data_IF_347009434854
#
_entry.id   IF_347009434854
#
_cell.length_a   1.000
_cell.length_b   1.000
_cell.length_c   1.000
_cell.angle_alpha   90.00
_cell.angle_beta   90.00
_cell.angle_gamma   90.00
#
_symmetry.space_group_name_H-M   'P 1'
#
loop_
_entity.id
_entity.type
_entity.pdbx_description
1 polymer ?
#
# COMPACT_ATOMS: atom_id res chain seq x y z
N UNK A 1 -8.70 45.01 -45.70
CA UNK A 1 -8.65 47.08 -45.65
C UNK A 1 -9.94 47.18 -45.02
N UNK A 2 -10.38 47.99 -44.32
CA UNK A 2 -11.31 49.00 -43.85
C UNK A 2 -11.62 49.28 -42.37
N UNK A 3 -10.95 50.70 -42.02
CA UNK A 3 -11.09 50.91 -40.60
C UNK A 3 -12.77 51.51 -40.59
N UNK A 4 -13.15 51.40 -39.13
CA UNK A 4 -13.37 53.22 -38.69
C UNK A 4 -15.30 53.46 -38.89
N UNK A 5 -15.75 53.93 -38.35
CA UNK A 5 -16.30 54.21 -37.17
C UNK A 5 -16.79 55.59 -36.59
N UNK A 6 -17.88 55.24 -36.01
CA UNK A 6 -17.99 56.44 -34.89
C UNK A 6 -19.95 57.74 -35.36
N UNK A 7 -20.39 58.19 -34.29
CA UNK A 7 -21.34 58.58 -33.99
C UNK A 7 -22.80 58.04 -33.13
N UNK A 8 -22.86 58.29 -32.02
CA UNK A 8 -23.27 59.59 -31.30
C UNK A 8 -25.04 59.43 -31.67
N UNK A 9 -26.06 59.64 -30.91
CA UNK A 9 -26.01 59.96 -29.21
C UNK A 9 -27.68 60.40 -29.48
N UNK A 10 -28.29 60.29 -28.26
CA UNK A 10 -29.54 60.85 -27.54
C UNK A 10 -30.94 60.40 -28.29
N UNK A 11 -32.16 60.30 -27.32
CA UNK A 11 -32.68 60.48 -26.02
C UNK A 11 -34.09 60.81 -25.87
N UNK A 12 -34.98 60.17 -25.16
CA UNK A 12 -36.29 60.72 -24.99
C UNK A 12 -37.51 59.22 -23.98
N UNK A 13 -37.32 60.05 -22.69
CA UNK A 13 -38.46 59.14 -21.73
C UNK A 13 -40.05 59.55 -22.57
N UNK A 14 -40.59 58.32 -21.72
CA UNK A 14 -42.35 58.34 -21.50
C UNK A 14 -42.80 57.57 -20.70
N UNK A 15 -43.21 57.91 -20.11
CA UNK A 15 -43.59 57.09 -18.51
C UNK A 15 -45.02 56.59 -18.82
N UNK A 16 -45.63 55.33 -17.66
CA UNK A 16 -46.74 54.56 -17.41
C UNK A 16 -47.95 53.56 -18.15
N UNK A 17 -48.12 53.03 -17.41
CA UNK A 17 -49.22 52.11 -16.56
C UNK A 17 -48.79 50.47 -16.91
N UNK A 18 -48.43 49.96 -16.14
CA UNK A 18 -49.56 49.27 -15.18
C UNK A 18 -50.76 48.63 -14.95
N UNK A 19 -49.67 47.39 -14.55
CA UNK A 19 -50.64 46.10 -14.75
C UNK A 19 -50.21 44.96 -13.37
N UNK A 20 -51.00 44.77 -12.69
CA UNK A 20 -50.58 43.90 -11.07
C UNK A 20 -50.72 42.43 -11.32
N UNK A 21 -49.58 41.54 -11.58
CA UNK A 21 -50.16 40.31 -11.26
C UNK A 21 -49.78 39.29 -9.95
N UNK A 22 -50.36 39.42 -9.22
CA UNK A 22 -50.03 38.42 -8.16
C UNK A 22 -49.00 37.67 -8.10
N UNK A 23 -47.78 37.69 -7.48
CA UNK A 23 -46.96 36.52 -7.14
C UNK A 23 -46.84 36.17 -5.98
N UNK A 24 -47.48 34.76 -6.07
CA UNK A 24 -47.05 33.63 -4.75
C UNK A 24 -45.68 33.24 -4.91
N UNK A 25 -44.83 33.91 -3.53
CA UNK A 25 -43.75 33.22 -3.45
C UNK A 25 -43.41 31.65 -3.91
N UNK A 26 -42.23 31.47 -4.16
CA UNK A 26 -42.15 30.25 -4.70
C UNK A 26 -41.79 29.86 -3.47
N UNK A 27 -41.85 28.51 -3.24
CA UNK A 27 -41.52 27.91 -2.46
C UNK A 27 -40.15 27.07 -2.55
N UNK A 28 -39.19 27.34 -1.86
CA UNK A 28 -37.82 27.02 -1.99
C UNK A 28 -38.15 25.15 -1.00
N UNK A 29 -37.06 24.86 -2.05
CA UNK A 29 -36.91 23.21 -1.30
C UNK A 29 -36.25 23.36 -0.01
N UNK A 30 -36.73 22.52 1.00
CA UNK A 30 -36.03 22.59 2.22
C UNK A 30 -34.96 21.45 2.58
N UNK A 31 -33.80 22.04 1.73
CA UNK A 31 -32.92 20.82 1.79
C UNK A 31 -32.09 21.34 3.06
N UNK A 32 -32.10 20.52 4.06
CA UNK A 32 -31.21 20.38 4.87
C UNK A 32 -30.96 19.63 6.34
N UNK A 33 -30.15 18.53 6.52
CA UNK A 33 -29.65 17.68 7.13
C UNK A 33 -30.04 18.12 8.81
N UNK A 34 -29.82 19.41 9.05
CA UNK A 34 -29.80 20.18 10.23
C UNK A 34 -31.38 20.05 11.07
N UNK A 35 -32.23 20.54 10.17
CA UNK A 35 -33.95 20.61 11.12
C UNK A 35 -34.49 19.22 11.35
N UNK A 36 -34.35 18.15 11.43
CA UNK A 36 -34.67 16.78 12.20
C UNK A 36 -34.20 17.13 13.05
N UNK A 37 -32.56 16.66 12.94
CA UNK A 37 -31.93 16.59 14.30
C UNK A 37 -32.32 17.64 15.11
N UNK A 38 -32.43 19.25 15.13
CA UNK A 38 -32.95 19.78 16.16
C UNK A 38 -34.18 19.50 16.53
N UNK A 39 -35.47 19.11 15.65
CA UNK A 39 -36.57 18.51 16.64
C UNK A 39 -36.80 17.88 17.25
N UNK A 40 -35.91 16.68 16.91
CA UNK A 40 -35.81 15.37 17.36
C UNK A 40 -35.31 16.27 18.84
N UNK A 41 -34.15 16.28 18.89
CA UNK A 41 -33.61 16.75 20.29
C UNK A 41 -34.36 18.19 21.19
N UNK A 42 -35.56 18.56 20.57
CA UNK A 42 -36.32 19.86 20.80
C UNK A 42 -37.52 18.32 21.63
N UNK A 43 -37.63 17.43 21.06
CA UNK A 43 -38.60 16.06 21.28
C UNK A 43 -38.21 15.12 22.78
N UNK A 44 -37.32 14.84 22.78
CA UNK A 44 -36.10 14.13 23.98
C UNK A 44 -36.32 15.59 24.69
N UNK A 45 -35.56 16.92 24.79
CA UNK A 45 -35.41 17.54 26.00
C UNK A 45 -36.63 17.80 27.05
N UNK A 46 -37.79 18.22 26.13
CA UNK A 46 -39.29 17.97 26.77
C UNK A 46 -39.87 16.70 26.76
N UNK A 47 -39.01 15.36 26.89
CA UNK A 47 -39.53 14.56 27.21
C UNK A 47 -40.74 13.48 26.45
N UNK A 48 -40.79 14.06 25.46
CA UNK A 48 -42.14 13.73 24.80
C UNK A 48 -41.76 12.10 24.13
N UNK A 49 -40.96 11.79 24.29
CA UNK A 49 -39.97 10.53 23.61
C UNK A 49 -38.80 9.84 24.15
N UNK A 50 -39.11 8.66 24.88
CA UNK A 50 -38.00 7.72 25.55
C UNK A 50 -36.52 7.63 24.94
N UNK A 51 -35.22 8.16 25.60
CA UNK A 51 -34.09 8.40 25.10
C UNK A 51 -33.48 7.31 24.23
N UNK A 52 -34.12 6.03 24.61
CA UNK A 52 -34.30 4.52 23.34
C UNK A 52 -34.80 4.42 22.49
N UNK A 53 -35.85 4.95 22.67
CA UNK A 53 -36.92 5.27 21.53
C UNK A 53 -36.30 5.85 20.46
N UNK A 54 -35.31 7.10 20.42
CA UNK A 54 -34.82 8.27 20.22
C UNK A 54 -33.67 7.45 19.40
N UNK A 55 -32.60 7.49 20.35
CA UNK A 55 -31.98 6.21 19.72
C UNK A 55 -32.14 5.47 18.31
N UNK A 56 -33.21 4.77 18.45
CA UNK A 56 -33.68 3.53 17.48
C UNK A 56 -33.91 4.42 16.45
N UNK A 57 -35.32 4.90 16.16
CA UNK A 57 -35.34 6.27 15.16
C UNK A 57 -34.22 7.18 14.34
N UNK A 58 -33.18 7.39 15.13
CA UNK A 58 -31.82 7.76 14.59
C UNK A 58 -31.69 7.08 14.05
N UNK A 59 -30.92 5.36 14.57
CA UNK A 59 -30.68 4.69 13.48
C UNK A 59 -31.04 3.95 12.39
N UNK A 60 -32.72 4.14 12.24
CA UNK A 60 -33.55 3.75 11.40
C UNK A 60 -33.34 4.59 10.11
N UNK A 61 -33.37 5.79 10.58
CA UNK A 61 -33.61 7.19 9.84
C UNK A 61 -32.14 7.14 9.08
N UNK A 62 -30.91 6.62 9.75
CA UNK A 62 -29.53 6.87 9.18
C UNK A 62 -29.30 5.62 8.14
N UNK A 63 -29.92 4.17 8.62
CA UNK A 63 -30.52 3.40 7.33
C UNK A 63 -31.34 3.77 6.22
N UNK A 64 -32.35 4.13 6.30
CA UNK A 64 -32.93 4.85 4.97
C UNK A 64 -31.79 6.07 4.58
N UNK A 65 -31.00 6.64 5.15
CA UNK A 65 -30.72 8.14 4.45
C UNK A 65 -29.37 7.31 3.54
N UNK A 66 -28.75 6.36 3.69
CA UNK A 66 -27.61 5.44 3.03
C UNK A 66 -28.53 4.83 2.49
N UNK A 67 -29.62 4.86 1.81
CA UNK A 67 -30.12 4.35 0.79
C UNK A 67 -30.49 4.82 -0.40
N UNK A 68 -30.02 6.29 -0.51
CA UNK A 68 -30.40 7.21 -1.42
C UNK A 68 -29.65 8.44 -1.35
N UNK A 69 -28.71 8.22 -1.95
CA UNK A 69 -27.69 9.02 -3.36
C UNK A 69 -26.83 8.18 -3.71
N UNK A 70 -26.42 8.31 -5.17
CA UNK A 70 -25.77 6.97 -5.97
C UNK A 70 -24.80 6.61 -5.46
N UNK A 71 -24.40 5.67 -5.36
CA UNK A 71 -23.57 4.69 -5.18
C UNK A 71 -23.03 5.09 -6.40
N UNK A 72 -21.58 5.91 -6.44
CA UNK A 72 -20.68 5.22 -7.85
C UNK A 72 -19.72 4.44 -6.86
N UNK A 73 -20.56 3.01 -6.84
CA UNK A 73 -19.37 1.58 -6.54
C UNK A 73 -18.32 2.28 -7.52
N UNK A 74 -17.40 2.31 -6.85
CA UNK A 74 -15.93 2.33 -7.36
C UNK A 74 -15.88 0.95 -7.64
N UNK A 75 -15.64 0.60 -8.78
CA UNK A 75 -15.57 -0.68 -8.86
C UNK A 75 -14.12 -1.09 -7.61
N UNK A 76 -14.03 -1.97 -6.92
CA UNK A 76 -12.96 -2.29 -6.71
C UNK A 76 -12.49 -3.18 -7.55
N UNK A 77 -11.21 -2.70 -8.41
CA UNK A 77 -10.66 -3.45 -9.52
C UNK A 77 -9.80 -4.66 -8.86
N UNK A 78 -10.57 -5.75 -9.16
CA UNK A 78 -9.78 -7.00 -9.49
C UNK A 78 -8.91 -6.76 -10.43
N UNK A 79 -8.10 -5.41 -10.43
CA UNK A 79 -6.99 -4.97 -11.33
C UNK A 79 -5.67 -5.96 -10.72
N UNK A 80 -5.47 -7.01 -11.75
CA UNK A 80 -4.20 -7.51 -12.22
C UNK A 80 -3.19 -6.33 -11.87
N UNK A 81 -2.47 -6.23 -10.63
CA UNK A 81 -1.00 -5.86 -10.15
C UNK A 81 -0.26 -5.89 -11.55
N UNK A 82 0.61 -4.27 -11.73
CA UNK A 82 1.23 -4.01 -13.23
C UNK A 82 2.85 -4.46 -12.59
N UNK A 83 3.72 -5.20 -12.93
CA UNK A 83 4.98 -5.27 -12.60
C UNK A 83 5.28 -4.27 -14.00
N UNK A 84 6.98 -3.95 -13.66
CA UNK A 84 7.27 -3.08 -15.21
C UNK A 84 7.88 -4.40 -16.42
N UNK A 85 6.81 -4.54 -17.54
CA UNK A 85 6.71 -5.47 -18.17
C UNK A 85 8.59 -5.53 -18.80
N UNK A 86 8.57 -7.11 -19.22
CA UNK A 86 9.96 -7.51 -19.73
C UNK A 86 9.87 -7.60 -20.90
N UNK A 87 11.28 -6.96 -21.73
CA UNK A 87 11.01 -6.85 -23.17
C UNK A 87 11.46 -8.09 -24.65
N UNK A 88 11.63 -8.92 -23.28
CA UNK A 88 12.58 -10.09 -23.98
C UNK A 88 12.14 -11.75 -23.30
N UNK A 89 10.72 -12.07 -23.96
CA UNK A 89 9.63 -13.15 -23.14
C UNK A 89 10.56 -14.53 -23.99
N UNK A 90 11.11 -14.23 -24.98
CA UNK A 90 12.14 -15.66 -25.96
C UNK A 90 13.68 -15.58 -25.68
N UNK A 91 14.16 -15.01 -24.57
CA UNK A 91 15.25 -15.15 -24.59
C UNK A 91 15.93 -16.34 -24.14
N UNK A 92 17.16 -16.30 -24.63
CA UNK A 92 18.08 -17.86 -24.80
C UNK A 92 18.66 -17.25 -23.65
N UNK A 93 18.38 -18.61 -22.23
CA UNK A 93 19.48 -18.53 -21.07
C UNK A 93 21.01 -18.89 -21.19
N UNK A 94 21.41 -19.46 -22.18
CA UNK A 94 22.56 -19.55 -22.58
C UNK A 94 23.55 -18.93 -23.31
N UNK A 95 22.72 -17.96 -24.51
CA UNK A 95 23.51 -16.36 -24.90
C UNK A 95 23.43 -15.55 -23.80
N UNK A 96 22.53 -15.01 -22.71
CA UNK A 96 22.70 -14.27 -21.53
C UNK A 96 23.56 -14.57 -20.59
N UNK A 97 23.85 -16.15 -20.29
CA UNK A 97 25.16 -16.59 -19.23
C UNK A 97 26.20 -15.85 -20.36
N UNK A 98 26.31 -16.55 -21.69
CA UNK A 98 27.59 -15.76 -22.23
C UNK A 98 28.06 -14.14 -22.45
N UNK A 99 26.66 -13.91 -22.43
CA UNK A 99 26.72 -12.47 -22.12
C UNK A 99 27.25 -12.02 -20.74
N UNK A 100 26.54 -12.52 -19.80
CA UNK A 100 27.19 -11.98 -18.36
C UNK A 100 28.32 -12.57 -18.03
N UNK A 101 29.11 -13.80 -18.64
CA UNK A 101 29.94 -13.95 -18.35
C UNK A 101 31.29 -12.78 -19.12
N UNK A 102 31.26 -12.54 -20.04
CA UNK A 102 31.56 -11.24 -21.00
C UNK A 102 31.93 -10.42 -20.00
N UNK A 103 31.09 -9.74 -19.62
CA UNK A 103 30.57 -8.71 -19.35
C UNK A 103 31.49 -8.81 -17.91
N UNK A 104 31.56 -9.84 -16.85
CA UNK A 104 32.40 -9.69 -15.82
C UNK A 104 33.71 -9.79 -16.11
N UNK A 105 34.29 -10.27 -17.16
CA UNK A 105 35.91 -10.57 -17.64
C UNK A 105 36.30 -9.32 -18.45
N UNK A 106 35.15 -8.58 -18.97
CA UNK A 106 35.70 -7.30 -19.43
C UNK A 106 36.71 -6.43 -18.28
N UNK A 107 37.94 -5.40 -18.98
CA UNK A 107 38.98 -5.02 -18.22
C UNK A 107 38.10 -3.82 -16.90
N UNK A 108 37.60 -3.90 -16.45
CA UNK A 108 36.89 -2.88 -15.36
C UNK A 108 35.58 -3.00 -15.15
N UNK A 109 34.90 -4.45 -15.77
CA UNK A 109 33.71 -5.19 -15.77
C UNK A 109 32.82 -4.30 -16.55
N UNK A 110 32.21 -4.73 -17.02
CA UNK A 110 31.03 -4.04 -18.16
C UNK A 110 29.03 -4.30 -16.94
N UNK A 111 29.50 -3.36 -16.16
CA UNK A 111 28.15 -3.06 -15.08
C UNK A 111 26.85 -2.77 -15.85
N UNK A 112 27.00 -1.68 -16.50
CA UNK A 112 25.87 -1.39 -17.91
C UNK A 112 25.38 -2.97 -18.62
N UNK A 113 26.11 -3.99 -18.86
CA UNK A 113 25.71 -4.75 -19.77
C UNK A 113 24.77 -5.93 -18.54
N UNK A 114 25.49 -6.15 -17.57
CA UNK A 114 24.83 -6.63 -16.57
C UNK A 114 23.37 -6.36 -16.29
N UNK A 115 23.28 -4.75 -15.70
CA UNK A 115 22.11 -4.02 -15.45
C UNK A 115 21.23 -4.37 -16.82
N UNK A 116 21.74 -4.08 -17.84
CA UNK A 116 21.18 -4.37 -18.78
C UNK A 116 20.20 -6.00 -19.36
N UNK A 117 20.60 -6.47 -18.90
CA UNK A 117 20.43 -8.49 -19.29
C UNK A 117 19.81 -8.58 -18.24
N UNK A 118 20.24 -8.45 -16.63
CA UNK A 118 19.48 -8.86 -15.75
C UNK A 118 17.90 -7.72 -15.14
N UNK A 119 18.00 -6.04 -15.71
CA UNK A 119 16.81 -5.82 -15.87
C UNK A 119 15.71 -6.17 -16.60
N UNK A 120 15.99 -6.68 -17.81
CA UNK A 120 15.54 -6.78 -19.21
C UNK A 120 14.87 -8.07 -19.04
N UNK A 121 14.80 -9.07 -18.01
CA UNK A 121 14.65 -10.58 -17.55
C UNK A 121 13.84 -10.37 -16.49
N UNK A 122 12.74 -11.68 -17.10
CA UNK A 122 11.93 -11.64 -15.49
C UNK A 122 12.89 -12.62 -14.49
N UNK A 123 12.54 -12.99 -13.10
CA UNK A 123 13.19 -13.34 -12.33
C UNK A 123 13.59 -15.14 -12.54
N UNK A 124 12.12 -15.51 -13.24
CA UNK A 124 12.06 -16.99 -13.60
C UNK A 124 13.30 -17.20 -15.06
N UNK A 125 13.26 -16.00 -15.49
CA UNK A 125 14.95 -16.15 -16.40
C UNK A 125 16.06 -15.90 -16.35
N UNK A 126 15.84 -14.89 -14.91
CA UNK A 126 17.33 -15.17 -14.50
C UNK A 126 18.05 -16.28 -13.91
N UNK A 127 16.96 -16.80 -13.06
CA UNK A 127 17.29 -18.49 -12.53
C UNK A 127 17.69 -19.17 -13.60
N UNK A 128 16.79 -19.38 -15.19
CA UNK A 128 17.50 -20.10 -15.76
C UNK A 128 18.79 -19.61 -16.32
N UNK A 129 19.09 -18.54 -16.40
CA UNK A 129 20.43 -18.04 -16.84
C UNK A 129 21.26 -18.25 -15.60
N UNK A 130 21.04 -18.49 -14.37
CA UNK A 130 21.72 -18.40 -13.43
C UNK A 130 22.25 -20.35 -13.44
N UNK A 131 21.20 -21.10 -13.85
CA UNK A 131 21.35 -22.78 -13.82
C UNK A 131 22.55 -22.79 -15.43
N UNK A 132 22.17 -22.12 -16.34
CA UNK A 132 22.69 -22.06 -17.87
C UNK A 132 24.33 -21.74 -17.39
N UNK A 133 24.66 -20.70 -16.60
CA UNK A 133 25.53 -20.24 -16.43
C UNK A 133 26.59 -21.60 -15.61
N UNK A 134 25.77 -22.30 -14.24
CA UNK A 134 26.82 -22.95 -14.00
C UNK A 134 26.96 -23.93 -14.73
N UNK A 135 26.16 -24.37 -15.87
CA UNK A 135 26.57 -25.74 -16.61
C UNK A 135 27.77 -25.32 -18.04
N UNK A 136 27.53 -23.94 -18.20
CA UNK A 136 28.37 -23.20 -19.28
C UNK A 136 29.71 -23.39 -18.50
N UNK A 137 30.10 -22.80 -17.08
CA UNK A 137 31.20 -22.51 -16.49
C UNK A 137 31.89 -23.34 -15.30
N UNK A 138 30.94 -23.99 -15.02
CA UNK A 138 31.18 -24.65 -13.69
C UNK A 138 31.22 -24.12 -12.21
N UNK A 139 30.68 -22.74 -12.00
CA UNK A 139 30.81 -21.33 -11.22
C UNK A 139 29.33 -21.35 -11.30
N UNK A 140 29.44 -20.82 -10.13
CA UNK A 140 27.67 -20.20 -9.31
C UNK A 140 27.60 -18.83 -10.06
N UNK A 141 26.74 -18.00 -10.63
CA UNK A 141 26.23 -16.78 -11.31
C UNK A 141 26.47 -16.18 -9.87
N UNK A 142 25.53 -16.00 -8.99
CA UNK A 142 25.94 -15.38 -8.10
C UNK A 142 27.05 -15.04 -7.47
N UNK A 143 27.86 -16.21 -7.45
CA UNK A 143 29.14 -15.82 -6.62
C UNK A 143 29.87 -15.23 -7.67
N UNK A 144 30.09 -15.86 -9.04
CA UNK A 144 30.90 -14.85 -9.97
C UNK A 144 31.02 -12.93 -9.96
N UNK A 145 29.37 -12.92 -9.87
CA UNK A 145 28.60 -11.39 -9.69
C UNK A 145 29.09 -10.89 -8.82
N UNK A 146 29.22 -11.16 -7.61
CA UNK A 146 29.66 -10.99 -6.38
C UNK A 146 31.14 -10.73 -6.11
N UNK A 147 31.87 -11.48 -6.97
CA UNK A 147 33.05 -11.44 -6.87
C UNK A 147 33.91 -10.02 -8.13
N UNK A 148 32.91 -9.50 -8.84
CA UNK A 148 33.17 -8.61 -9.70
C UNK A 148 32.34 -7.35 -9.68
N UNK A 149 31.06 -7.38 -8.74
CA UNK A 149 30.67 -6.11 -8.45
C UNK A 149 30.68 -5.86 -6.81
N UNK A 150 30.25 -4.18 -6.52
CA UNK A 150 30.75 -3.96 -5.55
C UNK A 150 29.86 -2.93 -4.85
N UNK A 151 29.45 -3.21 -3.73
CA UNK A 151 28.54 -2.39 -2.77
C UNK A 151 27.19 -2.21 -2.99
N UNK A 152 26.28 -0.87 -3.63
CA UNK A 152 24.67 -1.37 -3.87
C UNK A 152 24.22 -1.40 -5.05
N UNK A 153 25.26 -1.75 -6.14
CA UNK A 153 25.16 -2.11 -7.54
C UNK A 153 24.92 -3.75 -7.21
N UNK A 154 25.58 -4.69 -6.56
CA UNK A 154 25.67 -5.61 -6.23
C UNK A 154 24.57 -6.06 -5.27
N UNK A 155 24.38 -5.56 -4.39
CA UNK A 155 23.10 -5.70 -3.61
C UNK A 155 21.84 -5.75 -4.21
N UNK A 156 21.49 -5.21 -5.00
CA UNK A 156 20.47 -5.17 -6.28
C UNK A 156 20.32 -6.54 -6.60
N UNK A 157 21.95 -6.69 -7.74
CA UNK A 157 22.08 -7.47 -8.63
C UNK A 157 21.91 -8.74 -7.77
N UNK A 158 22.62 -8.92 -6.94
CA UNK A 158 22.05 -10.19 -6.12
C UNK A 158 20.68 -10.94 -5.39
N UNK A 159 20.02 -10.17 -5.29
CA UNK A 159 18.58 -9.67 -5.17
C UNK A 159 17.90 -10.27 -6.07
N UNK A 160 18.03 -9.49 -7.44
CA UNK A 160 17.27 -9.97 -8.84
C UNK A 160 17.37 -11.20 -8.48
N UNK A 161 18.35 -12.09 -8.49
CA UNK A 161 18.99 -13.22 -8.44
C UNK A 161 18.28 -14.33 -8.01
N UNK A 162 18.08 -13.78 -7.05
CA UNK A 162 17.23 -14.95 -5.67
C UNK A 162 15.58 -15.18 -6.19
N UNK A 163 15.16 -15.67 -5.70
CA UNK A 163 13.52 -16.06 -5.81
C UNK A 163 12.86 -15.46 -4.87
N UNK A 164 11.68 -14.78 -5.07
CA UNK A 164 11.15 -13.98 -4.34
C UNK A 164 10.66 -14.74 -2.78
N UNK A 165 10.79 -15.48 -2.40
CA UNK A 165 10.58 -16.28 -1.23
C UNK A 165 12.39 -16.42 -0.74
N UNK A 166 13.40 -16.15 -1.13
CA UNK A 166 14.80 -16.55 -1.33
C UNK A 166 15.07 -15.05 -0.60
N UNK A 167 14.62 -14.39 -1.90
CA UNK A 167 14.63 -12.80 -1.42
C UNK A 167 14.24 -12.43 0.29
N UNK A 168 13.10 -12.72 0.21
CA UNK A 168 12.24 -12.38 1.25
C UNK A 168 12.51 -13.02 2.96
N UNK A 169 13.09 -14.20 2.81
CA UNK A 169 13.33 -14.89 3.24
C UNK A 169 15.13 -14.44 4.28
N UNK A 170 15.52 -13.92 3.24
CA UNK A 170 16.97 -13.05 3.95
C UNK A 170 17.01 -12.26 4.34
N UNK A 171 15.93 -11.31 4.06
CA UNK A 171 15.69 -9.99 4.65
C UNK A 171 15.39 -9.77 6.15
N UNK A 172 14.28 -10.64 5.91
CA UNK A 172 14.00 -11.32 7.25
C UNK A 172 14.70 -11.46 8.40
N UNK A 173 16.31 -12.56 7.99
CA UNK A 173 16.92 -13.17 8.44
C UNK A 173 17.75 -12.00 8.83
N UNK A 174 18.53 -11.09 8.27
CA UNK A 174 19.67 -9.86 7.91
C UNK A 174 18.67 -8.86 8.83
N UNK A 175 16.93 -9.02 9.19
CA UNK A 175 16.47 -8.24 10.15
C UNK A 175 16.26 -8.46 11.85
N UNK A 176 16.46 -9.45 11.79
CA UNK A 176 16.92 -9.93 13.08
C UNK A 176 18.28 -10.74 13.99
N UNK A 177 19.27 -10.42 12.68
CA UNK A 177 20.74 -11.33 12.89
C UNK A 177 21.23 -9.67 13.54
N UNK A 178 21.88 -9.72 14.85
CA UNK A 178 23.11 -9.61 15.14
C UNK A 178 22.39 -8.30 16.80
N UNK A 179 22.73 -7.43 17.14
CA UNK A 179 22.65 -6.49 17.99
C UNK A 179 20.79 -5.15 17.83
N UNK A 180 20.49 -6.01 18.41
CA UNK A 180 18.50 -5.27 17.76
C UNK A 180 17.97 -5.60 16.95
N UNK A 181 16.57 -5.37 16.72
CA UNK A 181 16.38 -6.01 15.52
C UNK A 181 15.47 -4.64 14.07
N UNK A 182 15.78 -4.87 13.25
CA UNK A 182 14.68 -4.09 12.15
C UNK A 182 13.63 -4.45 11.99
N UNK A 183 13.03 -3.89 13.08
CA UNK A 183 11.21 -3.89 12.82
C UNK A 183 10.60 -3.44 11.66
N UNK A 184 11.40 -2.17 10.92
CA UNK A 184 10.72 -1.82 10.10
C UNK A 184 10.44 -2.35 9.02
N UNK A 185 12.00 -3.54 8.79
CA UNK A 185 11.58 -4.44 7.44
C UNK A 185 10.91 -5.66 7.63
N UNK A 186 10.60 -5.78 9.27
CA UNK A 186 10.09 -7.63 9.79
C UNK A 186 8.14 -6.93 9.47
N UNK A 187 7.85 -5.90 9.70
CA UNK A 187 6.57 -5.41 9.97
C UNK A 187 6.34 -5.26 8.17
N UNK A 188 6.82 -4.63 7.16
CA UNK A 188 7.07 -4.50 5.78
C UNK A 188 6.62 -6.05 4.97
N UNK A 189 7.26 -6.66 5.49
CA UNK A 189 7.40 -8.20 4.87
C UNK A 189 6.33 -8.64 5.21
N UNK A 190 5.95 -9.24 6.52
CA UNK A 190 4.52 -9.74 6.98
C UNK A 190 3.46 -9.24 7.22
N UNK A 191 3.52 -7.84 6.50
CA UNK A 191 2.26 -7.23 6.17
C UNK A 191 1.79 -7.14 4.99
N UNK A 192 2.60 -7.21 4.07
CA UNK A 192 2.15 -6.74 2.86
C UNK A 192 2.36 -8.78 1.76
N UNK A 193 3.12 -9.50 2.13
CA UNK A 193 2.73 -10.99 1.65
C UNK A 193 2.02 -11.47 1.95
N UNK A 194 1.45 -12.59 1.11
CA UNK A 194 -0.21 -13.26 0.87
C UNK A 194 0.29 -14.30 1.53
N UNK A 195 -0.92 -14.97 1.93
CA UNK A 195 -0.74 -16.34 2.64
C UNK A 195 0.65 -17.50 2.55
N UNK A 196 -0.22 -17.50 0.57
CA UNK A 196 1.05 -18.28 0.12
C UNK A 196 2.61 -17.99 0.23
N UNK A 197 2.47 -16.35 -0.03
CA UNK A 197 3.87 -16.22 0.20
C UNK A 197 4.63 -16.54 1.44
N UNK A 198 3.95 -15.87 2.57
CA UNK A 198 4.35 -16.43 4.04
C UNK A 198 4.88 -17.79 4.37
N UNK A 199 4.09 -18.54 3.60
CA UNK A 199 4.31 -20.20 3.92
C UNK A 199 5.41 -20.56 2.72
N UNK A 200 5.76 -19.95 1.42
CA UNK A 200 6.85 -20.16 1.17
C UNK A 200 8.37 -20.03 1.51
N UNK A 201 7.97 -18.64 1.88
CA UNK A 201 9.32 -17.63 2.56
C UNK A 201 9.54 -18.33 4.14
N UNK A 202 8.37 -19.47 4.90
CA UNK A 202 8.66 -19.88 5.84
C UNK A 202 9.18 -21.14 5.96
N UNK A 203 9.32 -21.97 4.40
CA UNK A 203 10.16 -23.24 4.19
C UNK A 203 11.27 -22.78 3.59
N UNK A 204 11.93 -21.65 3.33
CA UNK A 204 12.85 -21.60 2.53
C UNK A 204 14.11 -20.86 3.88
N UNK A 205 13.25 -19.89 4.47
CA UNK A 205 13.76 -19.74 5.98
C UNK A 205 14.50 -20.56 6.69
N UNK A 206 13.78 -21.56 6.93
CA UNK A 206 13.94 -23.07 7.33
C UNK A 206 14.99 -23.63 7.20
N UNK A 207 14.69 -23.97 5.73
CA UNK A 207 15.79 -24.51 4.76
C UNK A 207 17.46 -24.04 4.65
N UNK A 208 17.33 -22.70 4.81
CA UNK A 208 18.43 -21.75 5.05
C UNK A 208 18.92 -21.91 6.34
N UNK A 209 18.52 -20.91 7.24
CA UNK A 209 18.84 -20.97 8.50
C UNK A 209 18.75 -21.88 9.63
N UNK A 210 17.87 -23.11 9.31
CA UNK A 210 18.28 -24.14 9.83
C UNK A 210 17.23 -24.23 11.18
N UNK A 211 16.33 -22.81 11.54
CA UNK A 211 15.59 -22.43 12.99
C UNK A 211 14.36 -22.45 11.76
N UNK A 212 13.03 -22.50 12.75
CA UNK A 212 11.79 -21.96 11.59
C UNK A 212 11.59 -20.69 11.84
N UNK A 213 11.14 -19.80 10.92
CA UNK A 213 10.85 -17.92 11.28
C UNK A 213 10.11 -17.65 12.57
N UNK A 214 9.39 -18.60 12.71
CA UNK A 214 8.56 -17.64 13.87
C UNK A 214 9.06 -17.93 15.21
N UNK A 215 10.47 -19.05 15.44
CA UNK A 215 11.23 -19.33 16.43
C UNK A 215 12.08 -17.74 16.75
N UNK A 216 12.46 -17.79 15.56
CA UNK A 216 13.50 -15.98 15.21
C UNK A 216 12.25 -14.86 15.64
N UNK A 217 11.26 -15.05 15.43
CA UNK A 217 10.04 -13.97 15.56
C UNK A 217 10.51 -13.99 17.44
N UNK A 218 9.79 -15.37 17.66
CA UNK A 218 9.74 -15.14 19.32
C UNK A 218 11.23 -15.06 19.96
N UNK A 219 12.32 -15.03 19.58
CA UNK A 219 13.56 -14.77 19.95
C UNK A 219 13.73 -12.89 20.53
N UNK A 220 13.14 -12.34 19.35
CA UNK A 220 13.69 -11.17 18.91
C UNK A 220 13.05 -10.25 18.91
N UNK A 221 11.42 -10.50 19.40
CA UNK A 221 10.35 -9.75 19.56
C UNK A 221 10.00 -10.18 20.93
N UNK A 222 9.16 -9.28 21.63
CA UNK A 222 8.56 -9.52 22.75
C UNK A 222 7.17 -8.67 22.74
N UNK A 223 5.81 -9.02 24.03
CA UNK A 223 4.98 -8.86 24.39
C UNK A 223 3.73 -9.23 23.26
N UNK A 224 2.69 -7.98 23.08
CA UNK A 224 1.96 -8.17 21.91
C UNK A 224 2.07 -7.93 20.79
N UNK A 225 3.62 -7.20 20.32
CA UNK A 225 4.36 -6.68 19.12
C UNK A 225 4.34 -8.06 18.06
N UNK A 226 5.23 -9.36 19.53
CA UNK A 226 5.36 -10.65 19.08
C UNK A 226 4.33 -11.76 18.89
N UNK A 227 3.26 -11.10 19.44
CA UNK A 227 1.68 -12.35 19.40
C UNK A 227 1.54 -11.33 17.92
N UNK A 228 1.43 -10.54 17.78
CA UNK A 228 0.76 -9.94 16.51
C UNK A 228 1.80 -10.30 15.32
N UNK A 229 2.87 -10.56 15.26
CA UNK A 229 4.18 -10.77 14.02
C UNK A 229 3.77 -12.22 14.32
N UNK A 230 3.76 -13.01 14.88
CA UNK A 230 3.38 -14.69 14.64
C UNK A 230 2.32 -14.83 14.63
N UNK A 231 0.91 -14.03 14.38
CA UNK A 231 -0.52 -14.04 14.12
C UNK A 231 0.18 -13.85 12.64
N UNK A 232 0.58 -12.60 11.83
CA UNK A 232 0.86 -12.86 10.40
C UNK A 232 1.52 -13.91 9.99
N UNK A 233 2.71 -13.83 10.07
CA UNK A 233 4.00 -14.96 10.05
C UNK A 233 3.13 -16.63 9.63
N UNK A 234 2.26 -16.72 10.21
CA UNK A 234 1.19 -17.78 10.13
C UNK A 234 0.81 -17.88 8.48
N UNK A 235 0.24 -17.05 8.07
CA UNK A 235 0.02 -17.06 6.82
C UNK A 235 -1.43 -17.53 6.63
N UNK A 236 -2.71 -17.44 7.70
CA UNK A 236 -3.55 -18.50 7.63
C UNK A 236 -5.03 -17.63 7.45
N UNK A 237 -4.64 -16.20 7.33
CA UNK A 237 -6.11 -15.61 6.97
C UNK A 237 -6.80 -15.50 6.26
N UNK A 238 -8.50 -15.38 6.10
CA UNK A 238 -9.37 -15.69 5.20
C UNK A 238 -8.78 -15.17 4.16
N UNK A 239 -8.79 -15.74 2.66
CA UNK A 239 -8.84 -15.11 1.21
C UNK A 239 -10.11 -14.71 0.52
N UNK A 240 -11.29 -15.32 1.66
CA UNK A 240 -12.61 -14.85 0.76
C UNK A 240 -12.95 -13.43 -0.05
N UNK A 241 -13.26 -13.45 -0.97
CA UNK A 241 -13.73 -12.24 -1.34
C UNK A 241 -15.57 -11.83 -0.90
N UNK A 242 -16.27 -12.82 -0.40
CA UNK A 242 -17.69 -12.73 0.46
C UNK A 242 -17.29 -11.96 1.53
N UNK A 243 -18.18 -10.99 1.50
CA UNK A 243 -18.37 -10.03 2.57
C UNK A 243 -19.58 -10.11 3.38
N UNK A 244 -19.53 -11.12 4.65
CA UNK A 244 -20.54 -10.46 5.84
C UNK A 244 -20.96 -9.48 6.26
N UNK A 245 -21.71 -8.48 5.96
CA UNK A 245 -21.99 -7.45 6.20
C UNK A 245 -22.44 -7.34 8.06
N UNK A 246 -23.03 -8.59 7.83
CA UNK A 246 -23.31 -8.29 10.07
C UNK A 246 -21.70 -8.39 10.79
N UNK A 247 -21.24 -9.66 10.18
CA UNK A 247 -19.96 -9.36 10.72
C UNK A 247 -18.61 -8.27 10.60
N UNK A 248 -19.39 -7.67 9.62
CA UNK A 248 -18.49 -6.35 9.38
C UNK A 248 -18.71 -5.84 10.55
N UNK A 249 -20.31 -4.98 10.46
CA UNK A 249 -20.77 -4.54 11.38
C UNK A 249 -20.99 -5.06 13.17
N UNK A 250 -20.47 -6.18 13.54
CA UNK A 250 -19.65 -6.66 15.17
C UNK A 250 -18.81 -6.48 15.29
N UNK A 251 -17.67 -6.87 14.00
CA UNK A 251 -16.13 -6.55 14.18
C UNK A 251 -16.14 -4.75 14.05
N UNK A 252 -16.46 -4.25 13.58
CA UNK A 252 -16.75 -2.35 13.56
C UNK A 252 -17.07 -1.68 14.74
N UNK A 253 -18.23 -2.94 15.69
CA UNK A 253 -18.47 -2.17 16.84
C UNK A 253 -17.79 -2.89 18.45
N UNK A 254 -16.71 -3.99 17.65
CA UNK A 254 -15.67 -5.04 18.55
C UNK A 254 -14.67 -3.83 18.86
N UNK A 255 -14.10 -3.38 17.40
CA UNK A 255 -13.12 -2.44 17.52
C UNK A 255 -13.25 -1.14 18.21
N UNK A 256 -14.31 -0.66 17.84
CA UNK A 256 -14.69 0.40 18.88
C UNK A 256 -14.92 0.61 20.25
N UNK A 257 -15.40 -0.68 20.76
CA UNK A 257 -15.78 -1.05 22.32
C UNK A 257 -14.59 -1.41 23.07
N UNK A 258 -13.13 -2.43 21.93
CA UNK A 258 -12.37 -2.80 22.42
C UNK A 258 -11.15 -1.24 22.41
N UNK A 259 -11.30 -0.51 21.65
CA UNK A 259 -10.52 0.82 22.09
C UNK A 259 -11.28 1.86 22.50
N UNK A 260 -11.91 2.67 22.07
CA UNK A 260 -12.08 4.39 22.74
C UNK A 260 -12.99 4.19 23.40
N UNK A 261 -14.06 3.01 23.59
CA UNK A 261 -15.18 3.01 24.61
C UNK A 261 -14.98 2.33 26.04
N UNK A 262 -13.45 1.75 26.34
CA UNK A 262 -12.82 1.56 27.52
C UNK A 262 -11.67 1.99 28.18
N UNK A 263 -10.93 1.86 29.09
CA UNK A 263 -9.66 2.11 29.62
C UNK A 263 -8.50 1.08 29.24
N UNK A 264 -7.63 1.61 28.34
CA UNK A 264 -6.68 0.80 27.52
C UNK A 264 -7.01 0.56 26.56
N UNK A 265 -6.65 -0.71 25.85
CA UNK A 265 -6.97 -1.70 24.62
C UNK A 265 -7.14 -2.88 24.56
N UNK A 266 -7.88 -3.44 24.07
CA UNK A 266 -8.46 -5.11 23.96
C UNK A 266 -7.53 -5.11 22.41
N UNK A 267 -6.04 -5.47 22.94
CA UNK A 267 -4.51 -5.87 21.91
C UNK A 267 -5.28 -7.16 21.34
N UNK A 268 -5.39 -8.39 22.32
CA UNK A 268 -5.94 -9.14 21.55
C UNK A 268 -6.90 -9.46 20.87
N UNK A 269 -8.01 -8.96 21.07
CA UNK A 269 -9.22 -8.56 20.39
C UNK A 269 -8.74 -7.89 18.67
N UNK A 270 -7.86 -6.46 19.01
CA UNK A 270 -7.36 -6.24 17.63
C UNK A 270 -6.81 -7.40 16.53
N UNK A 271 -5.60 -7.85 17.65
CA UNK A 271 -4.78 -8.73 17.06
C UNK A 271 -5.71 -10.04 16.06
N UNK A 272 -6.39 -10.83 16.78
CA UNK A 272 -7.49 -11.37 16.07
C UNK A 272 -8.07 -11.14 15.00
N UNK A 273 -8.90 -10.15 14.87
CA UNK A 273 -9.46 -9.28 13.86
C UNK A 273 -8.48 -8.76 12.87
N UNK A 274 -7.72 -8.26 13.13
CA UNK A 274 -6.55 -7.41 11.45
C UNK A 274 -5.60 -9.02 11.24
N UNK A 275 -5.71 -10.21 12.05
CA UNK A 275 -4.60 -11.03 11.38
C UNK A 275 -5.42 -12.03 10.56
N UNK A 276 -7.09 -11.91 11.24
CA UNK A 276 -8.11 -13.53 10.77
C UNK A 276 -8.56 -13.24 9.74
N UNK A 277 -9.26 -11.40 9.66
CA UNK A 277 -10.26 -11.33 8.38
C UNK A 277 -9.56 -11.29 7.02
N UNK A 278 -10.30 -11.39 6.07
CA UNK A 278 -9.87 -11.43 4.66
C UNK A 278 -9.57 -9.40 4.54
N UNK A 279 -9.03 -9.56 3.30
CA UNK A 279 -8.57 -7.94 3.23
C UNK A 279 -9.83 -7.02 2.47
N UNK A 280 -10.56 -7.84 1.97
CA UNK A 280 -11.86 -6.84 1.40
C UNK A 280 -12.93 -6.83 2.86
N UNK A 281 -13.01 -7.43 3.74
CA UNK A 281 -13.93 -7.68 4.83
C UNK A 281 -13.33 -6.22 5.89
N UNK A 282 -12.36 -6.06 6.34
CA UNK A 282 -11.18 -5.19 6.78
C UNK A 282 -11.18 -3.90 6.10
N UNK A 283 -11.28 -3.81 4.98
CA UNK A 283 -11.21 -2.59 4.18
C UNK A 283 -13.09 -1.91 4.35
N UNK A 284 -13.82 -2.93 4.74
CA UNK A 284 -15.72 -2.78 4.61
C UNK A 284 -15.30 -2.08 5.99
N UNK A 285 -14.72 -3.37 7.14
CA UNK A 285 -14.86 -2.87 8.70
C UNK A 285 -14.67 -1.34 8.84
N UNK A 286 -13.36 -0.86 8.06
CA UNK A 286 -12.70 0.17 8.17
C UNK A 286 -13.79 1.36 8.07
N UNK A 287 -14.60 1.37 7.07
CA UNK A 287 -15.52 2.53 6.11
C UNK A 287 -16.43 2.57 7.63
N UNK A 288 -17.44 1.01 7.76
CA UNK A 288 -18.41 0.97 8.86
C UNK A 288 -18.08 1.28 10.21
N UNK A 289 -16.66 1.45 10.42
CA UNK A 289 -15.92 1.87 12.03
C UNK A 289 -16.54 3.36 11.78
N UNK A 290 -16.91 4.42 10.77
CA UNK A 290 -16.71 5.64 11.50
C UNK A 290 -18.12 5.99 11.34
N UNK A 291 -19.32 4.99 11.55
CA UNK A 291 -20.40 4.83 12.25
C UNK A 291 -20.79 4.89 13.66
N UNK A 292 -19.65 4.63 14.41
CA UNK A 292 -19.09 4.09 15.73
C UNK A 292 -18.30 5.43 16.28
N UNK A 293 -17.43 5.98 15.44
CA UNK A 293 -16.04 6.30 15.68
C UNK A 293 -16.30 7.77 15.41
N UNK A 294 -15.66 9.15 16.48
CA UNK A 294 -15.10 10.17 14.96
C UNK A 294 -14.31 10.26 14.40
N UNK A 295 -13.56 9.24 14.64
CA UNK A 295 -11.86 9.31 14.50
C UNK A 295 -12.24 7.92 13.52
N UNK A 296 -10.99 7.95 12.33
CA UNK A 296 -11.19 7.02 11.96
C UNK A 296 -9.99 5.64 12.41
N UNK A 297 -9.60 4.68 11.83
CA UNK A 297 -8.54 3.39 12.31
C UNK A 297 -7.47 4.00 12.72
N UNK A 298 -7.12 4.41 11.54
CA UNK A 298 -5.95 5.21 11.74
C UNK A 298 -5.56 6.02 13.05
N UNK A 299 -6.70 7.21 13.47
CA UNK A 299 -6.67 7.57 14.49
C UNK A 299 -7.03 7.02 15.80
N UNK A 300 -7.83 6.00 15.48
CA UNK A 300 -7.74 5.01 16.78
C UNK A 300 -6.70 4.59 17.20
N UNK A 301 -6.10 3.88 16.36
CA UNK A 301 -4.41 3.06 16.56
C UNK A 301 -3.72 4.13 17.13
N UNK A 302 -3.02 5.18 16.71
CA UNK A 302 -2.29 6.36 17.59
C UNK A 302 -2.83 6.90 18.67
N UNK A 303 -3.73 6.96 18.90
CA UNK A 303 -4.33 6.97 20.38
C UNK A 303 -3.99 6.12 21.50
N UNK A 304 -4.87 4.35 20.78
CA UNK A 304 -4.67 3.34 21.98
C UNK A 304 -3.74 2.76 21.96
N UNK A 305 -2.44 2.92 21.21
CA UNK A 305 -1.45 1.40 21.13
C UNK A 305 -0.63 2.39 20.50
N UNK A 306 1.29 1.70 21.40
CA UNK A 306 2.51 3.00 20.95
C UNK A 306 3.03 1.31 20.54
N UNK A 307 4.44 2.20 20.09
CA UNK A 307 5.64 1.28 19.47
C UNK A 307 5.67 0.87 18.96
N UNK A 308 6.04 -0.39 18.58
CA UNK A 308 6.09 -1.13 17.21
C UNK A 308 4.93 -1.91 17.04
N UNK A 309 4.65 -2.44 17.90
CA UNK A 309 2.80 -2.71 17.85
C UNK A 309 2.08 -1.65 17.40
N UNK A 310 2.06 -0.35 17.24
CA UNK A 310 1.52 0.56 16.71
C UNK A 310 1.78 0.84 15.10
N UNK A 311 3.04 0.51 15.09
CA UNK A 311 3.39 0.73 13.77
C UNK A 311 2.79 -0.40 13.05
N UNK A 312 2.86 -1.53 13.88
CA UNK A 312 2.23 -2.93 12.76
C UNK A 312 0.91 -2.57 12.07
N UNK A 313 -0.44 -1.97 12.81
CA UNK A 313 -1.30 -2.02 12.69
C UNK A 313 -1.68 -0.34 11.70
N UNK A 314 -0.38 0.41 11.88
CA UNK A 314 -0.85 1.59 10.56
C UNK A 314 -0.32 1.07 9.75
N UNK A 315 0.95 0.56 9.49
CA UNK A 315 1.32 -0.55 8.18
C UNK A 315 0.44 -1.30 7.76
N UNK A 316 -0.55 -2.29 8.35
CA UNK A 316 -2.00 -3.16 8.37
C UNK A 316 -2.82 -2.21 7.58
N UNK A 317 -3.28 -1.02 8.22
CA UNK A 317 -4.40 -0.52 7.50
C UNK A 317 -3.89 0.13 6.60
N UNK A 318 -2.85 0.81 6.37
CA UNK A 318 -2.35 1.54 5.12
C UNK A 318 -2.31 0.09 3.78
N UNK A 319 -2.07 -0.92 4.18
CA UNK A 319 -2.05 -1.83 3.07
C UNK A 319 -2.92 -2.65 2.66
N UNK A 320 -4.08 -2.40 3.90
CA UNK A 320 -5.04 -3.03 3.30
C UNK A 320 -6.08 -2.27 2.74
N UNK A 321 -5.98 -0.66 2.88
CA UNK A 321 -6.43 0.45 2.22
C UNK A 321 -6.34 0.93 0.79
N UNK A 322 -4.45 0.47 0.43
CA UNK A 322 -4.49 1.05 -0.54
C UNK A 322 -2.83 0.49 -0.55
N UNK A 323 -2.57 -0.75 -1.39
CA UNK A 323 -1.12 -1.56 -1.27
C UNK A 323 -0.27 -0.97 -1.85
N UNK A 324 -0.18 -0.57 -3.15
CA UNK A 324 0.41 0.23 -4.20
C UNK A 324 0.64 1.65 -3.38
N UNK A 325 -0.14 1.92 -3.07
CA UNK A 325 -0.08 3.17 -1.93
C UNK A 325 0.78 3.01 -0.22
N UNK A 326 0.70 1.86 0.22
CA UNK A 326 1.45 1.48 0.93
C UNK A 326 3.17 1.87 1.02
N UNK A 327 3.57 0.98 -0.44
CA UNK A 327 4.26 0.74 -1.03
C UNK A 327 5.59 2.31 -1.35
N UNK A 328 4.19 3.10 -2.02
CA UNK A 328 4.37 4.69 -2.75
C UNK A 328 5.26 5.14 -1.34
N UNK A 329 4.55 5.21 -0.68
CA UNK A 329 4.95 5.73 1.09
C UNK A 329 6.19 4.95 1.79
N UNK A 330 6.69 4.00 1.08
CA UNK A 330 7.64 3.42 1.52
C UNK A 330 9.26 3.86 1.00
N UNK A 331 8.96 4.31 -0.11
CA UNK A 331 9.65 4.99 -1.46
C UNK A 331 10.04 5.91 -1.28
N UNK A 332 8.76 6.85 -1.21
CA UNK A 332 9.12 8.26 -0.38
C UNK A 332 9.81 8.47 0.73
N UNK A 333 9.37 8.03 1.62
CA UNK A 333 10.23 7.93 2.96
C UNK A 333 11.74 7.32 2.85
N UNK A 334 12.09 6.71 1.87
CA UNK A 334 13.46 6.26 1.77
C UNK A 334 14.15 7.00 0.82
N UNK A 335 13.28 8.16 -0.11
CA UNK A 335 14.20 9.10 -1.32
C UNK A 335 14.12 10.43 -0.04
N UNK A 336 13.39 10.85 0.32
CA UNK A 336 13.01 11.91 1.15
C UNK A 336 13.99 12.06 2.31
N UNK A 337 14.63 13.15 2.65
CA UNK A 337 15.67 13.54 3.11
C UNK A 337 17.15 12.48 2.66
N UNK A 338 17.48 11.87 3.82
CA UNK A 338 18.73 10.94 3.78
C UNK A 338 18.23 9.75 2.99
N UNK A 339 19.31 9.05 2.22
CA UNK A 339 18.63 8.19 1.48
C UNK A 339 18.94 6.47 2.58
N UNK A 340 17.67 6.04 2.26
CA UNK A 340 17.61 4.94 2.80
C UNK A 340 17.45 3.69 2.13
N UNK A 341 18.80 3.63 1.52
CA UNK A 341 19.31 2.50 0.33
C UNK A 341 18.66 1.02 0.73
N UNK A 342 18.46 0.63 2.17
CA UNK A 342 18.27 -0.76 2.50
C UNK A 342 16.66 -0.92 2.14
N UNK A 343 15.34 -0.12 2.64
CA UNK A 343 14.18 0.59 2.33
C UNK A 343 13.73 0.37 0.85
N UNK A 344 14.90 1.35 -0.16
CA UNK A 344 14.63 1.68 -1.45
C UNK A 344 15.26 0.61 -2.44
N UNK A 345 16.12 -0.36 -1.84
CA UNK A 345 16.70 -1.69 -2.81
C UNK A 345 15.53 -2.72 -2.46
N UNK A 346 15.02 -2.85 -1.49
CA UNK A 346 14.25 -4.03 -1.02
C UNK A 346 12.93 -3.76 -1.44
N UNK A 347 12.24 -2.62 -1.67
CA UNK A 347 11.07 -2.47 -2.10
C UNK A 347 10.91 -2.24 -3.97
N UNK A 348 11.82 -2.31 -4.40
CA UNK A 348 12.11 -1.81 -5.88
C UNK A 348 12.34 -3.43 -6.30
N UNK A 349 13.18 -4.06 -5.73
CA UNK A 349 13.75 -5.62 -5.92
C UNK A 349 12.06 -6.50 -6.22
N UNK A 350 11.77 -6.53 -4.92
CA UNK A 350 10.34 -7.29 -4.42
C UNK A 350 9.00 -6.64 -5.12
N UNK A 351 9.00 -5.92 -5.43
CA UNK A 351 7.95 -5.29 -6.26
C UNK A 351 7.90 -5.00 -7.95
N UNK A 352 8.91 -4.55 -8.47
CA UNK A 352 9.40 -4.40 -9.79
C UNK A 352 8.87 -5.53 -10.78
N UNK A 353 8.33 -6.82 -10.31
CA UNK A 353 7.08 -7.81 -11.04
C UNK A 353 6.28 -7.54 -10.59
N UNK A 354 5.60 -6.96 -9.24
CA UNK A 354 4.50 -7.23 -9.31
C UNK A 354 3.48 -6.30 -9.47
N UNK A 355 3.46 -4.72 -9.15
CA UNK A 355 2.76 -3.31 -9.10
C UNK A 355 3.08 -2.38 -8.88
N UNK A 356 4.57 -2.25 -9.88
CA UNK A 356 5.54 -1.03 -9.54
C UNK A 356 4.75 -0.18 -10.80
N UNK A 357 4.21 -0.54 -11.12
CA UNK A 357 3.34 0.65 -12.31
C UNK A 357 2.42 0.93 -11.56
N UNK A 358 1.17 0.29 -10.54
CA UNK A 358 0.53 0.86 -9.91
C UNK A 358 1.31 2.18 -8.53
N UNK A 359 2.37 1.55 -8.08
CA UNK A 359 3.14 2.05 -7.35
C UNK A 359 3.67 3.46 -7.96
N UNK A 360 4.01 3.70 -8.84
CA UNK A 360 4.24 4.85 -9.50
C UNK A 360 3.52 5.38 -9.79
N UNK A 361 2.12 5.47 -10.11
CA UNK A 361 0.97 5.95 -10.27
C UNK A 361 0.99 6.69 -8.91
N UNK A 362 0.32 5.79 -7.53
CA UNK A 362 0.25 6.22 -6.57
C UNK A 362 1.31 7.31 -5.74
N UNK A 363 2.50 7.14 -6.41
CA UNK A 363 3.46 8.21 -5.60
C UNK A 363 3.40 9.27 -6.28
N UNK A 364 3.61 9.59 -7.81
CA UNK A 364 3.20 10.40 -8.40
C UNK A 364 1.71 11.47 -7.77
N UNK A 365 0.83 10.54 -7.87
CA UNK A 365 -0.38 11.14 -6.87
C UNK A 365 -0.76 11.36 -6.21
N UNK A 366 0.23 11.18 -4.75
CA UNK A 366 0.41 11.44 -3.64
C UNK A 366 1.38 12.88 -3.32
N UNK A 367 2.56 12.29 -4.24
CA UNK A 367 3.73 13.18 -4.03
C UNK A 367 4.38 14.97 -4.73
N UNK A 368 3.11 14.14 -5.98
CA UNK A 368 3.23 15.64 -7.03
C UNK A 368 4.82 15.31 -8.43
N UNK A 369 5.79 14.12 -7.93
CA UNK A 369 6.66 14.21 -9.00
C UNK A 369 6.45 12.63 -8.96
N UNK A 370 7.20 12.14 -9.96
CA UNK A 370 7.24 10.97 -10.59
C UNK A 370 8.43 10.16 -9.37
N UNK A 371 8.20 9.01 -9.34
CA UNK A 371 9.32 7.99 -8.65
C UNK A 371 10.26 8.06 -9.24
N UNK A 372 10.92 8.08 -10.77
CA UNK A 372 11.80 7.80 -11.80
C UNK A 372 12.55 9.16 -11.82
N UNK A 373 11.71 10.53 -11.03
CA UNK A 373 12.32 11.69 -11.04
C UNK A 373 13.21 12.05 -9.24
N UNK A 374 12.72 11.16 -8.53
CA UNK A 374 13.36 11.26 -7.00
C UNK A 374 14.12 10.45 -7.02
N UNK A 375 14.48 8.85 -7.73
CA UNK A 375 15.88 7.96 -7.60
C UNK A 375 16.34 8.74 -8.47
N UNK A 376 16.43 9.75 -9.99
CA UNK A 376 17.74 10.61 -10.55
C UNK A 376 18.00 11.69 -9.74
N UNK A 377 16.96 11.85 -9.05
CA UNK A 377 17.74 13.19 -7.61
C UNK A 377 18.61 12.72 -6.50
N UNK A 378 18.14 11.46 -6.46
CA UNK A 378 18.90 11.18 -5.21
C UNK A 378 19.67 10.02 -5.07
N UNK A 379 20.22 9.33 -6.41
CA UNK A 379 20.89 8.03 -6.31
C UNK A 379 21.80 8.84 -7.80
N UNK A 380 22.76 8.29 -7.80
CA UNK A 380 23.86 8.09 -8.99
C UNK A 380 24.81 7.38 -9.22
N UNK A 381 25.42 7.14 -10.37
CA UNK A 381 26.24 5.60 -11.02
C UNK A 381 25.28 4.64 -11.37
N UNK A 382 25.77 3.72 -11.58
CA UNK A 382 25.37 2.04 -11.77
C UNK A 382 23.85 1.74 -10.61
N UNK A 383 23.92 2.00 -9.42
CA UNK A 383 22.75 1.77 -8.67
C UNK A 383 21.71 2.76 -9.16
N UNK A 384 22.19 4.20 -9.43
CA UNK A 384 21.06 4.62 -10.37
C UNK A 384 20.34 4.00 -11.65
N UNK A 385 21.13 4.00 -12.16
CA UNK A 385 20.81 3.00 -13.80
C UNK A 385 19.82 2.03 -13.15
N UNK A 386 20.28 0.90 -12.62
CA UNK A 386 19.62 -0.48 -12.24
C UNK A 386 18.29 -0.13 -11.54
N UNK A 387 18.17 0.95 -10.78
CA UNK A 387 17.07 1.38 -9.87
C UNK A 387 15.67 1.97 -10.69
N UNK A 388 16.56 2.94 -11.78
CA UNK A 388 15.90 3.21 -12.97
C UNK A 388 14.92 2.43 -14.16
N UNK A 389 15.98 1.15 -14.05
CA UNK A 389 15.44 0.47 -14.89
C UNK A 389 14.85 -0.88 -14.31
N UNK A 390 14.45 -0.92 -13.28
CA UNK A 390 13.30 -1.47 -12.23
C UNK A 390 12.11 -0.61 -11.92
N UNK A 391 12.12 0.43 -12.33
CA UNK A 391 11.30 1.71 -12.35
C UNK A 391 10.59 1.90 -13.66
N UNK A 392 11.55 1.46 -14.46
CA UNK A 392 10.57 1.55 -15.70
C UNK A 392 10.74 3.41 -16.29
N UNK A 393 9.75 3.58 -17.20
CA UNK A 393 9.88 5.27 -17.94
C UNK A 393 9.28 6.15 -16.63
N UNK A 394 9.47 7.61 -16.91
CA UNK A 394 9.37 8.15 -16.29
C UNK A 394 7.78 9.25 -16.47
N UNK A 395 7.11 8.84 -15.72
CA UNK A 395 5.74 9.18 -15.30
C UNK A 395 5.55 10.99 -15.48
N UNK A 396 6.02 11.61 -16.86
CA UNK A 396 5.23 13.08 -17.26
C UNK A 396 4.05 13.33 -16.86
#
# INVERSE_FOLDING_TARGET
>A
MWRGGRGAGEGGDDVARGARSHNLPRQEPWTTRGSFASLLILCVSRGKVPLHAAKMMVHELMKHMNRGEGDTELPIPVTSFRGVEKTQPNSNAKSDAEAIEAAIKTKGVDELKIIDVLTDRSNVQRRAIAQSYQQLYGKDMPSALKAALSGRLESVVLGLLKSPAEFDADELNWSMKGLGTDEETLIEILVSRSNAQLREIGKVYKAVNKVELEKDISSDTSGDFQKLLLALAKGNRDESSNIDEELVEQDARDLFAGGLQRKGTDVPKFISIFTSRSLPHLNRVFIVYKNFSEIDMEGTINKEVKGDLKDTFQALVKYIQNPPGFFADKLYESLKGGLKEKVLTRVMVSRCEIDMMDIRKQFKDKYGKSLYSFITAKTKGDYQKILLAMCGGDDL
#
